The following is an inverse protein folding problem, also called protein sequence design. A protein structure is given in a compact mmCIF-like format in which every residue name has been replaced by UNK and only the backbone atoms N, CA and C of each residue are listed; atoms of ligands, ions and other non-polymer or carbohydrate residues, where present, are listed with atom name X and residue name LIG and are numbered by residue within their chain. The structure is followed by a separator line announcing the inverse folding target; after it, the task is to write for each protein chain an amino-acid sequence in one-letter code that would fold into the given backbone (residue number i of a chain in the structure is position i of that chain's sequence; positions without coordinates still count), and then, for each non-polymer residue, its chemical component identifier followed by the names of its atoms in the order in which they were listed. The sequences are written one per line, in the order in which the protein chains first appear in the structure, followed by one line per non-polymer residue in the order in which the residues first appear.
data_IF_454215889690
#
_entry.id   IF_454215889690
#
_cell.length_a   1.000
_cell.length_b   1.000
_cell.length_c   1.000
_cell.angle_alpha   90.00
_cell.angle_beta   90.00
_cell.angle_gamma   90.00
#
_symmetry.space_group_name_H-M   'P 1'
#
loop_
_entity.id
_entity.type
_entity.pdbx_description
1 polymer ?
#
# COMPACT_ATOMS: atom_id res chain seq x y z
N UNK A 1 31.85 -37.52 -6.61
CA UNK A 1 30.49 -36.86 -5.59
C UNK A 1 30.50 -35.99 -6.22
N UNK A 2 29.31 -36.49 -7.39
CA UNK A 2 28.34 -34.91 -7.80
C UNK A 2 27.66 -34.27 -6.43
N UNK A 3 27.53 -33.11 -5.94
CA UNK A 3 26.61 -32.42 -6.95
C UNK A 3 26.69 -31.04 -6.70
N UNK A 4 26.74 -29.80 -6.98
CA UNK A 4 26.10 -28.84 -7.93
C UNK A 4 25.94 -27.91 -6.04
N UNK A 5 26.22 -26.49 -5.74
CA UNK A 5 26.52 -25.45 -6.59
C UNK A 5 25.83 -25.23 -7.79
N UNK A 6 24.72 -25.45 -7.17
CA UNK A 6 23.26 -24.46 -8.03
C UNK A 6 23.79 -23.35 -6.69
N UNK A 7 24.14 -21.61 -6.86
CA UNK A 7 23.82 -21.25 -8.06
C UNK A 7 22.63 -20.57 -8.33
N UNK A 8 21.90 -20.08 -6.65
CA UNK A 8 21.08 -18.98 -7.16
C UNK A 8 21.65 -18.02 -7.87
N UNK A 9 21.51 -17.49 -9.44
CA UNK A 9 22.32 -16.19 -9.03
C UNK A 9 20.98 -15.69 -9.10
N UNK A 10 21.29 -14.41 -7.77
CA UNK A 10 21.21 -12.95 -8.02
C UNK A 10 21.07 -12.46 -9.37
N UNK A 11 19.67 -12.81 -10.16
CA UNK A 11 19.08 -11.98 -11.58
C UNK A 11 18.95 -10.78 -10.92
N UNK A 12 19.67 -9.73 -10.88
CA UNK A 12 19.71 -8.22 -10.88
C UNK A 12 18.52 -7.61 -11.01
N UNK A 13 17.07 -7.85 -10.38
CA UNK A 13 16.22 -7.65 -9.89
C UNK A 13 15.43 -7.33 -8.60
N UNK A 14 16.71 -6.92 -7.90
CA UNK A 14 16.70 -6.07 -6.89
C UNK A 14 16.04 -4.94 -6.25
N UNK A 15 16.00 -3.96 -7.60
CA UNK A 15 15.19 -2.52 -7.45
C UNK A 15 14.13 -2.36 -7.46
N UNK A 16 13.29 -1.57 -7.20
CA UNK A 16 11.94 -1.09 -7.24
C UNK A 16 11.86 -0.82 -8.75
N UNK A 17 12.99 -0.07 -9.09
CA UNK A 17 13.17 0.76 -10.56
C UNK A 17 13.27 -0.42 -11.81
N UNK A 18 13.21 -1.62 -11.45
CA UNK A 18 13.13 -2.72 -12.45
C UNK A 18 12.22 -3.29 -12.37
N UNK A 19 10.90 -3.02 -11.78
CA UNK A 19 9.42 -3.21 -11.90
C UNK A 19 9.03 -1.67 -12.65
N UNK A 20 8.07 -2.84 -13.71
CA UNK A 20 8.03 -1.24 -15.02
C UNK A 20 6.15 -0.94 -14.42
N UNK A 21 6.63 0.35 -14.62
CA UNK A 21 5.20 1.32 -13.69
C UNK A 21 3.82 0.75 -14.35
N UNK A 22 3.77 0.18 -15.43
CA UNK A 22 2.33 -0.24 -15.75
C UNK A 22 2.00 -1.58 -14.81
N UNK A 23 2.88 -2.34 -14.13
CA UNK A 23 2.92 -3.76 -13.56
C UNK A 23 2.08 -3.32 -12.29
N UNK A 24 2.70 -1.70 -11.51
CA UNK A 24 2.56 -1.37 -10.18
C UNK A 24 1.27 -0.21 -10.19
N UNK A 25 0.95 0.54 -11.37
CA UNK A 25 -0.59 0.81 -11.61
C UNK A 25 -1.62 -0.08 -11.39
N UNK A 26 -1.24 -1.44 -12.49
CA UNK A 26 -2.20 -2.44 -12.59
C UNK A 26 -2.41 -2.89 -10.92
N UNK A 27 -1.72 -2.92 -10.15
CA UNK A 27 -1.50 -3.42 -8.48
C UNK A 27 -2.06 -1.79 -7.81
N UNK A 28 -2.20 -1.04 -8.01
CA UNK A 28 -2.72 0.43 -7.34
C UNK A 28 -4.56 -0.09 -8.35
N UNK A 29 -4.59 -0.38 -9.67
CA UNK A 29 -6.02 0.00 -9.64
C UNK A 29 -6.90 -1.36 -9.49
N UNK A 30 -6.28 -2.53 -8.66
CA UNK A 30 -6.91 -3.08 -8.18
C UNK A 30 -6.94 -3.15 -6.49
N UNK A 31 -5.83 -2.32 -5.89
CA UNK A 31 -6.17 -1.77 -4.66
C UNK A 31 -7.38 -0.52 -5.10
N UNK A 32 -7.55 0.13 -5.76
CA UNK A 32 -8.61 0.94 -5.83
C UNK A 32 -10.32 0.17 -6.16
N UNK A 33 -9.77 -0.85 -7.11
CA UNK A 33 -11.25 -2.06 -6.96
C UNK A 33 -12.08 -2.39 -5.78
N UNK A 34 -11.15 -2.82 -4.45
CA UNK A 34 -11.27 -3.07 -3.62
C UNK A 34 -12.06 -1.75 -2.60
N UNK A 35 -11.24 -0.82 -2.82
CA UNK A 35 -11.44 0.42 -1.94
C UNK A 35 -13.27 1.03 -2.38
N UNK A 36 -13.36 0.84 -3.66
CA UNK A 36 -14.64 0.84 -3.94
C UNK A 36 -15.93 0.35 -3.42
N UNK A 37 -15.62 -0.88 -2.77
CA UNK A 37 -16.79 -1.79 -2.51
C UNK A 37 -16.70 -1.46 -1.05
N UNK A 38 -15.72 -0.88 -0.13
CA UNK A 38 -15.66 -0.66 1.08
C UNK A 38 -16.35 0.06 1.87
N UNK A 39 -16.87 -0.06 3.09
CA UNK A 39 -17.23 0.65 3.66
C UNK A 39 -16.75 2.25 3.96
N UNK A 40 -15.23 2.20 3.99
CA UNK A 40 -14.53 3.07 4.13
C UNK A 40 -13.20 3.12 2.96
N UNK A 41 -13.54 4.08 2.42
CA UNK A 41 -13.09 3.75 0.82
C UNK A 41 -11.87 3.96 0.53
N UNK A 42 -11.06 3.28 0.91
CA UNK A 42 -8.94 2.89 1.59
C UNK A 42 -9.03 1.25 1.07
N UNK A 43 -7.78 1.36 -0.05
CA UNK A 43 -7.42 -0.35 -0.05
C UNK A 43 -5.96 0.33 -0.31
N UNK A 44 -5.58 -0.66 -0.26
CA UNK A 44 -4.14 -1.22 -0.44
C UNK A 44 -3.61 -2.90 -1.45
N UNK A 45 -2.86 -2.87 -1.61
CA UNK A 45 -2.33 -3.64 -2.49
C UNK A 45 -0.78 -4.46 -2.04
N UNK A 46 -0.40 -4.89 -1.84
CA UNK A 46 1.16 -5.49 -1.56
C UNK A 46 1.71 -6.46 -2.60
N UNK A 47 2.36 -6.05 -3.42
CA UNK A 47 3.27 -6.26 -4.74
C UNK A 47 4.70 -7.11 -4.63
N UNK A 48 4.76 -8.16 -4.86
CA UNK A 48 5.69 -9.77 -4.67
C UNK A 48 6.54 -9.36 -5.70
N UNK A 49 7.80 -8.58 -5.58
CA UNK A 49 8.81 -7.88 -7.25
C UNK A 49 9.30 -8.82 -7.70
N UNK A 50 9.75 -10.17 -6.59
CA UNK A 50 10.23 -11.71 -6.95
C UNK A 50 9.02 -12.56 -8.18
N UNK A 51 7.97 -12.84 -7.59
CA UNK A 51 7.06 -13.39 -8.59
C UNK A 51 5.74 -12.38 -9.25
N UNK A 52 6.48 -10.96 -9.28
CA UNK A 52 5.85 -9.84 -10.58
C UNK A 52 4.20 -9.57 -10.20
N UNK A 53 3.96 -9.72 -9.14
CA UNK A 53 2.63 -10.18 -9.03
C UNK A 53 2.05 -9.39 -7.43
N UNK A 54 0.72 -8.99 -7.37
CA UNK A 54 -0.18 -8.67 -6.47
C UNK A 54 -0.28 -9.70 -5.25
N UNK A 55 0.79 -10.08 -4.24
CA UNK A 55 0.49 -11.39 -3.48
C UNK A 55 -1.15 -11.02 -2.57
N UNK A 56 -0.87 -9.63 -2.30
CA UNK A 56 -2.07 -9.53 -1.22
C UNK A 56 -3.16 -8.18 -1.75
N UNK A 57 -4.46 -8.22 -1.67
CA UNK A 57 -5.17 -6.81 -1.99
C UNK A 57 -6.23 -7.02 -0.71
N UNK A 58 -6.60 -5.90 -0.29
CA UNK A 58 -7.29 -5.75 1.01
C UNK A 58 -8.26 -4.31 1.14
N UNK A 59 -9.20 -4.21 0.94
CA UNK A 59 -9.47 -2.73 1.63
C UNK A 59 -9.56 -2.84 3.21
N UNK A 60 -10.05 -1.17 3.17
CA UNK A 60 -9.95 -1.33 5.06
C UNK A 60 -11.50 -2.01 5.54
N UNK A 61 -11.04 -2.61 6.01
CA UNK A 61 -12.35 -3.21 7.15
C UNK A 61 -12.78 -2.30 8.45
N UNK A 62 -12.89 -1.24 9.14
CA UNK A 62 -12.60 -0.98 10.69
C UNK A 62 -13.88 -0.88 10.91
N UNK A 63 -15.32 -1.37 9.88
CA UNK A 63 -16.30 -1.02 10.55
C UNK A 63 -16.85 -2.59 10.03
N UNK A 64 -16.41 -3.37 9.39
CA UNK A 64 -16.78 -4.43 9.30
C UNK A 64 -16.12 -5.74 9.89
N UNK A 65 -15.10 -5.63 10.54
CA UNK A 65 -14.41 -5.91 11.87
C UNK A 65 -14.85 -5.59 13.11
N UNK A 66 -15.23 -4.21 13.23
CA UNK A 66 -15.29 -3.51 14.31
C UNK A 66 -13.88 -3.05 15.23
N UNK A 67 -12.52 -3.16 14.36
CA UNK A 67 -11.45 -2.93 14.73
C UNK A 67 -10.85 -2.06 14.28
N UNK A 68 -10.79 -0.63 14.96
CA UNK A 68 -9.99 0.49 14.65
C UNK A 68 -8.78 0.37 13.79
N UNK A 69 -7.79 -0.40 13.94
CA UNK A 69 -6.79 -0.73 13.52
C UNK A 69 -6.74 -1.63 11.97
N UNK A 70 -7.85 -2.02 11.34
CA UNK A 70 -8.61 -2.58 10.38
C UNK A 70 -8.29 -1.61 8.93
N UNK A 71 -6.96 -1.20 8.99
CA UNK A 71 -6.72 -0.31 7.76
C UNK A 71 -6.35 -1.15 6.59
N UNK A 72 -6.68 -0.55 5.63
CA UNK A 72 -6.37 -1.55 4.26
C UNK A 72 -5.04 -1.86 4.46
N UNK A 73 -3.70 -1.08 4.78
CA UNK A 73 -2.42 -1.58 4.45
C UNK A 73 -2.15 -2.31 6.05
N UNK A 74 -2.46 -1.91 7.25
CA UNK A 74 -2.74 -2.99 8.47
C UNK A 74 -2.83 -4.20 7.74
N UNK A 75 -4.21 -4.49 6.74
CA UNK A 75 -4.68 -5.73 6.55
C UNK A 75 -3.77 -6.02 5.22
N UNK A 76 -3.26 -5.70 4.40
CA UNK A 76 -2.38 -6.50 3.78
C UNK A 76 -1.01 -7.00 4.27
N UNK A 77 -0.69 -5.86 5.35
CA UNK A 77 0.88 -6.06 6.30
C UNK A 77 0.36 -7.29 7.02
N UNK A 78 -0.50 -7.35 7.76
CA UNK A 78 -0.74 -8.45 8.84
C UNK A 78 -1.01 -9.93 8.23
N UNK A 79 -1.74 -9.73 6.67
CA UNK A 79 -1.79 -11.04 5.66
C UNK A 79 -0.57 -11.96 5.30
N UNK A 80 0.05 -10.67 5.26
CA UNK A 80 1.50 -11.14 4.56
C UNK A 80 2.28 -11.75 5.56
N UNK A 81 2.37 -10.94 6.70
CA UNK A 81 3.25 -11.46 8.15
C UNK A 81 3.06 -12.77 8.44
N UNK A 82 1.66 -13.29 8.13
CA UNK A 82 1.22 -14.09 8.70
C UNK A 82 1.96 -15.48 7.54
N UNK A 83 1.88 -15.01 6.55
CA UNK A 83 2.32 -16.20 5.27
C UNK A 83 3.91 -16.04 5.52
N UNK A 84 4.64 -14.61 5.22
CA UNK A 84 5.80 -14.70 4.92
C UNK A 84 6.73 -14.01 6.02
N UNK A 85 7.51 -13.98 6.55
CA UNK A 85 8.24 -13.50 7.45
C UNK A 85 9.01 -12.45 6.92
N UNK A 86 10.10 -12.01 5.60
CA UNK A 86 10.44 -11.33 5.19
C UNK A 86 9.72 -10.41 4.32
N UNK A 87 9.23 -9.83 4.54
CA UNK A 87 8.62 -8.73 3.27
C UNK A 87 9.47 -7.82 2.60
N UNK A 88 10.82 -7.84 2.56
CA UNK A 88 11.67 -7.03 2.49
C UNK A 88 11.57 -6.97 0.78
N UNK A 89 11.14 -7.92 0.12
CA UNK A 89 10.71 -8.07 -1.59
C UNK A 89 9.42 -7.91 -1.96
N UNK A 90 8.68 -6.82 -1.10
CA UNK A 90 7.46 -6.18 -1.37
C UNK A 90 7.27 -4.34 -1.41
N UNK A 91 6.46 -4.64 -2.32
CA UNK A 91 6.13 -2.60 -2.80
C UNK A 91 4.27 -3.23 -2.11
N UNK A 92 4.47 -1.77 -1.24
CA UNK A 92 2.97 -1.43 -0.43
C UNK A 92 2.63 -0.57 -1.52
N UNK A 93 1.23 -0.68 -2.43
CA UNK A 93 0.65 0.44 -2.76
C UNK A 93 -0.54 0.61 -1.84
N UNK A 94 -0.87 1.98 -1.98
CA UNK A 94 -2.21 2.62 -1.53
C UNK A 94 -2.69 3.79 -1.76
N UNK A 95 -4.02 3.20 -1.95
CA UNK A 95 -5.24 4.55 -2.70
C UNK A 95 -5.07 5.66 -2.45
N UNK A 96 -4.68 6.41 -0.95
CA UNK A 96 -4.23 7.07 -0.03
C UNK A 96 -2.74 7.14 0.02
N UNK A 97 -2.25 8.11 0.47
CA UNK A 97 -1.27 8.00 1.66
C UNK A 97 -1.17 8.11 2.83
N UNK A 98 -0.49 6.29 3.44
CA UNK A 98 -0.88 5.96 4.42
C UNK A 98 -0.63 6.74 5.90
N UNK A 99 -1.36 6.67 6.75
CA UNK A 99 -1.37 7.65 7.72
C UNK A 99 -0.07 6.92 8.74
N UNK A 100 -0.03 7.80 10.23
CA UNK A 100 1.89 7.37 10.36
C UNK A 100 1.54 5.83 11.31
N UNK A 101 0.89 5.78 11.50
CA UNK A 101 0.42 4.06 11.99
C UNK A 101 0.93 2.97 10.90
N UNK A 102 0.54 2.80 9.88
CA UNK A 102 0.75 2.40 8.28
C UNK A 102 1.83 2.66 7.90
N UNK A 103 2.66 4.04 8.03
CA UNK A 103 3.71 3.98 7.73
C UNK A 103 5.07 3.29 8.43
N UNK A 104 4.60 3.92 9.86
CA UNK A 104 5.64 3.07 10.88
C UNK A 104 5.57 1.40 11.02
N UNK A 105 4.12 0.63 10.29
CA UNK A 105 4.07 -0.75 10.45
C UNK A 105 4.79 -1.45 9.19
N UNK A 106 4.73 -0.16 8.02
CA UNK A 106 5.79 -0.59 7.04
C UNK A 106 6.81 -0.37 6.86
N UNK A 107 7.70 0.29 7.72
CA UNK A 107 8.94 0.28 7.94
C UNK A 107 9.24 -0.84 9.07
N UNK A 108 8.26 -1.31 10.18
CA UNK A 108 8.62 -2.34 11.32
C UNK A 108 8.87 -3.62 10.26
N UNK A 109 7.48 -3.62 9.20
CA UNK A 109 7.54 -4.99 8.35
C UNK A 109 9.01 -4.75 7.30
N UNK A 110 9.63 -4.01 7.37
CA UNK A 110 10.32 -3.89 6.74
C UNK A 110 10.56 -4.05 4.91
N UNK A 111 9.06 -3.32 4.62
CA UNK A 111 8.46 -3.19 2.95
C UNK A 111 9.76 -2.57 2.27
N UNK A 112 10.15 -3.00 1.06
CA UNK A 112 10.69 -2.22 0.18
C UNK A 112 10.57 -0.81 -0.02
N UNK A 113 9.33 -0.57 -0.48
CA UNK A 113 9.02 0.66 -0.69
C UNK A 113 6.86 0.59 -0.33
N UNK A 114 7.32 2.32 -0.48
CA UNK A 114 5.63 2.57 -1.04
C UNK A 114 5.43 3.38 -1.73
N UNK A 115 4.33 2.74 -2.67
CA UNK A 115 3.93 3.98 -3.39
C UNK A 115 2.41 4.02 -3.04
N UNK A 116 2.26 5.47 -3.39
CA UNK A 116 0.30 5.96 -2.69
C UNK A 116 0.29 6.55 -3.71
N UNK A 117 -1.44 6.87 -4.22
CA UNK A 117 -1.98 8.22 -4.54
C UNK A 117 -2.35 9.12 -3.96
N UNK A 118 -3.48 9.68 -3.99
CA UNK A 118 -4.22 10.74 -2.90
C UNK A 118 -3.39 10.76 -1.45
N UNK A 119 -2.74 12.09 -1.47
CA UNK A 119 -1.91 12.93 -0.11
C UNK A 119 -2.59 13.16 1.12
N UNK A 120 -2.35 13.32 1.92
CA UNK A 120 -3.17 12.99 3.50
C UNK A 120 -3.88 15.18 3.47
N UNK A 121 -2.94 15.90 2.80
CA UNK A 121 -3.20 17.27 2.78
C UNK A 121 -4.87 17.48 1.75
N UNK A 122 -4.77 16.14 0.49
CA UNK A 122 -6.01 16.14 -0.28
C UNK A 122 -6.84 15.95 0.62
N UNK A 123 -6.38 14.87 1.32
CA UNK A 123 -7.67 13.97 1.98
C UNK A 123 -8.13 15.33 2.99
N UNK A 124 -7.30 15.91 3.90
CA UNK A 124 -7.99 16.55 4.75
C UNK A 124 -9.02 18.28 3.84
N UNK A 125 -8.02 18.20 2.57
CA UNK A 125 -9.31 19.51 1.76
C UNK A 125 -10.60 18.51 1.71
N UNK A 126 -10.71 17.69 1.59
CA UNK A 126 -12.00 17.00 0.96
C UNK A 126 -13.03 16.55 2.30
N UNK A 127 -12.48 16.93 3.16
CA UNK A 127 -12.97 16.92 4.76
C UNK A 127 -12.56 15.45 5.82
N UNK A 128 -11.52 14.55 5.13
CA UNK A 128 -11.73 13.57 6.00
C UNK A 128 -10.55 13.95 7.06
N UNK A 129 -10.65 13.06 8.36
CA UNK A 129 -10.19 13.68 9.16
C UNK A 129 -8.80 12.77 8.99
N UNK A 130 -7.42 13.40 9.45
CA UNK A 130 -5.78 12.91 9.16
C UNK A 130 -5.23 13.45 10.05
N UNK A 131 -4.23 12.27 10.57
CA UNK A 131 -3.02 12.70 11.61
C UNK A 131 -2.57 13.40 10.17
N UNK A 132 -2.07 14.92 10.29
CA UNK A 132 -1.45 15.82 9.01
C UNK A 132 -0.14 15.54 9.72
N UNK A 133 0.62 14.36 9.29
CA UNK A 133 2.20 13.55 8.79
C UNK A 133 2.45 13.05 7.79
N UNK A 134 3.39 13.74 7.07
CA UNK A 134 3.39 12.92 6.07
C UNK A 134 3.96 11.53 6.19
N UNK A 135 3.53 10.79 5.35
CA UNK A 135 4.69 9.59 5.47
C UNK A 135 5.81 9.14 5.23
N UNK A 136 6.53 10.42 4.46
CA UNK A 136 7.81 10.89 4.35
C UNK A 136 8.41 10.88 5.55
N UNK A 137 7.80 12.25 6.37
CA UNK A 137 8.41 12.32 7.70
C UNK A 137 8.34 11.13 8.43
N UNK A 138 7.59 10.47 8.46
CA UNK A 138 7.48 9.14 9.76
C UNK A 138 8.89 8.37 8.96
N UNK A 139 8.67 8.33 8.04
CA UNK A 139 9.88 7.33 7.30
C UNK A 139 11.43 8.13 7.20
N UNK A 140 11.41 9.25 6.89
CA UNK A 140 12.91 10.21 7.46
C UNK A 140 13.13 9.93 8.47
N UNK A 141 12.37 9.76 9.77
CA UNK A 141 12.38 9.26 11.37
C UNK A 141 12.51 8.44 11.54
N UNK A 142 12.07 6.92 10.46
CA UNK A 142 12.26 5.44 10.94
C UNK A 142 13.29 5.09 10.82
N UNK A 143 13.52 3.74 11.31
CA UNK A 143 15.04 2.90 10.65
C UNK A 143 14.60 1.38 10.49
N UNK A 144 14.31 0.82 9.46
CA UNK A 144 15.33 1.00 8.15
C UNK A 144 14.94 2.12 7.55
N UNK A 145 14.83 3.02 6.76
CA UNK A 145 14.80 3.70 5.82
C UNK A 145 14.20 2.76 4.60
N UNK A 146 12.89 2.88 4.20
CA UNK A 146 12.09 2.26 2.96
C UNK A 146 11.86 3.45 2.06
N UNK A 147 11.71 3.23 0.56
CA UNK A 147 11.54 3.77 -0.49
C UNK A 147 9.87 4.67 -0.88
N UNK A 148 10.12 6.16 -0.91
CA UNK A 148 8.75 6.77 -1.11
C UNK A 148 8.34 7.25 -2.55
N UNK A 149 7.18 6.95 -2.87
CA UNK A 149 7.03 6.78 -4.23
C UNK A 149 5.75 8.00 -4.03
N UNK A 150 5.14 8.97 -3.88
CA UNK A 150 4.12 9.36 -3.79
C UNK A 150 3.48 10.25 -5.14
N UNK A 151 2.33 10.16 -5.32
CA UNK A 151 1.57 11.05 -6.12
C UNK A 151 1.39 9.84 -7.20
N UNK A 152 1.47 8.57 -7.06
CA UNK A 152 1.07 7.18 -8.04
C UNK A 152 0.10 6.69 -7.96
N UNK A 153 -0.74 6.95 -9.36
CA UNK A 153 -2.00 7.57 -10.16
C UNK A 153 -2.76 8.40 -9.05
N UNK A 154 -1.89 9.81 -9.20
CA UNK A 154 -2.79 10.82 -8.29
C UNK A 154 -4.15 11.39 -8.62
N UNK A 155 -3.71 11.37 -10.28
CA UNK A 155 -5.16 12.04 -10.60
C UNK A 155 -6.22 10.99 -10.74
N UNK A 156 -6.14 9.88 -10.99
CA UNK A 156 -6.99 8.89 -10.65
C UNK A 156 -7.53 8.29 -9.38
N UNK A 157 -6.76 8.36 -8.37
CA UNK A 157 -6.98 8.28 -6.82
C UNK A 157 -8.15 9.70 -6.31
N UNK A 158 -7.33 11.18 -6.82
CA UNK A 158 -8.10 12.32 -6.08
C UNK A 158 -9.62 12.51 -6.87
N UNK A 159 -9.74 11.86 -8.35
CA UNK A 159 -10.95 11.96 -8.45
C UNK A 159 -11.64 10.47 -7.72
N UNK A 160 -11.22 9.61 -7.48
CA UNK A 160 -11.99 8.46 -6.39
C UNK A 160 -12.55 8.77 -5.45
N UNK A 161 -11.28 9.85 -4.52
CA UNK A 161 -11.67 10.27 -3.18
C UNK A 161 -12.91 11.71 -3.48
N UNK A 162 -12.87 12.82 -4.30
CA UNK A 162 -13.32 13.83 -4.90
C UNK A 162 -15.22 13.30 -4.99
N UNK A 163 -15.28 12.14 -6.00
CA UNK A 163 -16.52 11.20 -6.29
C UNK A 163 -17.26 10.97 -4.88
N UNK A 164 -16.51 9.88 -4.36
CA UNK A 164 -16.90 9.47 -3.10
C UNK A 164 -17.44 10.62 -2.13
N UNK A 165 -17.21 11.76 -1.70
CA UNK A 165 -17.55 12.71 -0.93
C UNK A 165 -18.77 13.19 -1.50
N UNK A 166 -19.00 12.83 -3.01
CA UNK A 166 -20.41 13.77 -3.69
C UNK A 166 -21.43 12.24 -3.38
N UNK A 167 -20.73 11.00 -3.71
CA UNK A 167 -22.01 10.15 -3.71
C UNK A 167 -20.94 8.57 -3.03
N UNK A 168 -21.00 8.60 -2.30
CA UNK A 168 -20.94 7.16 -1.74
C UNK A 168 -21.09 6.03 -2.48
N UNK A 169 -19.84 5.02 -2.81
CA UNK A 169 -19.87 4.02 -3.29
C UNK A 169 -20.96 3.25 -2.25
N UNK A 170 -21.82 2.17 -2.45
CA UNK A 170 -22.36 1.26 -1.20
C UNK A 170 -23.35 2.09 -0.34
N UNK A 171 -24.26 1.30 -0.54
CA UNK A 171 -25.34 2.10 0.30
C UNK A 171 -24.91 2.31 2.03
N UNK A 172 -25.33 3.63 2.54
CA UNK A 172 -25.63 3.73 4.23
C UNK A 172 -24.90 3.60 4.89
N UNK A 173 -25.21 4.45 5.88
CA UNK A 173 -24.60 5.31 6.81
C UNK A 173 -23.91 4.47 8.14
#
# INVERSE_FOLDING_TARGET
MKNDSDQFASTKLDRVDDISDELLESAMRQALEVAMRARRPFGAALFDITRRRVAYCRPNTTREDHDPFAHAEMNVLRAAAQSDSDLSNHILLSTAEPCPMCASAAIIGQVKAIAFGTSIATLVQLGWRQIQLPAATVIAHGSPRIEVRPHFLESETDLFYQRYQTQPYGGEQ
#
